data_IF_982923106000
#
_entry.id   IF_982923106000
#
_cell.length_a   1.000
_cell.length_b   1.000
_cell.length_c   1.000
_cell.angle_alpha   90.00
_cell.angle_beta   90.00
_cell.angle_gamma   90.00
#
_symmetry.space_group_name_H-M   'P 1'
#
loop_
_entity.id
_entity.type
_entity.pdbx_description
1 polymer ?
#
# COMPACT_ATOMS: atom_id res chain seq x y z
N UNK A 1 -23.00 -1.98 -19.20
CA UNK A 1 -22.66 -0.50 -18.72
C UNK A 1 -20.94 -0.29 -18.43
N UNK A 2 -20.21 0.44 -19.06
CA UNK A 2 -18.73 0.00 -18.72
C UNK A 2 -18.48 1.42 -17.98
N UNK A 3 -18.17 1.05 -16.61
CA UNK A 3 -17.45 2.12 -15.20
C UNK A 3 -17.08 2.63 -16.42
N UNK A 4 -16.47 4.30 -16.26
CA UNK A 4 -16.03 5.21 -16.49
C UNK A 4 -15.13 5.57 -15.43
N UNK A 5 -14.03 5.52 -14.97
CA UNK A 5 -12.87 5.97 -13.79
C UNK A 5 -12.29 6.95 -14.24
N UNK A 6 -12.03 8.40 -13.58
CA UNK A 6 -11.61 9.25 -13.36
C UNK A 6 -10.72 10.25 -12.23
N UNK A 7 -9.44 9.36 -12.44
CA UNK A 7 -8.54 9.92 -11.34
C UNK A 7 -7.80 11.14 -11.91
N UNK A 8 -7.88 11.81 -12.61
CA UNK A 8 -7.18 13.44 -12.58
C UNK A 8 -7.47 14.07 -12.12
N UNK A 9 -5.83 14.82 -11.45
CA UNK A 9 -5.79 15.67 -10.60
C UNK A 9 -5.80 14.90 -9.16
N UNK A 10 -5.68 13.48 -9.04
CA UNK A 10 -5.51 12.72 -7.93
C UNK A 10 -4.27 12.02 -7.55
N UNK A 11 -3.57 12.27 -6.53
CA UNK A 11 -2.42 11.85 -6.11
C UNK A 11 -2.43 9.93 -5.57
N UNK A 12 -1.83 9.42 -5.72
CA UNK A 12 -1.63 8.07 -4.79
C UNK A 12 -0.76 7.18 -4.67
N UNK A 13 -0.06 7.08 -3.54
CA UNK A 13 0.96 6.47 -3.25
C UNK A 13 0.59 4.84 -2.81
N UNK A 14 1.48 4.22 -3.88
CA UNK A 14 1.42 3.01 -3.46
C UNK A 14 2.66 2.01 -2.94
N UNK A 15 2.83 1.14 -1.86
CA UNK A 15 3.63 0.46 -1.88
C UNK A 15 3.92 -1.02 -2.31
N UNK A 16 5.09 -1.65 -2.05
CA UNK A 16 5.27 -3.14 -3.06
C UNK A 16 4.34 -2.53 -4.52
N UNK A 17 4.84 -1.67 -5.21
CA UNK A 17 4.37 -1.51 -6.19
C UNK A 17 4.91 -1.47 -7.36
N UNK A 18 5.91 -1.97 -7.21
CA UNK A 18 7.05 -2.53 -8.04
C UNK A 18 7.01 -4.05 -9.18
N UNK A 19 6.30 -4.83 -8.08
CA UNK A 19 5.42 -6.22 -8.82
C UNK A 19 4.09 -6.51 -8.62
N UNK A 20 3.63 -8.04 -9.34
CA UNK A 20 2.44 -8.10 -9.53
C UNK A 20 0.93 -7.82 -8.89
N UNK A 21 0.49 -7.04 -7.34
CA UNK A 21 -0.73 -6.52 -7.67
C UNK A 21 -0.45 -4.88 -7.75
N UNK A 22 0.96 -4.31 -6.79
CA UNK A 22 0.73 -3.47 -6.63
C UNK A 22 1.31 -3.08 -8.11
N UNK A 23 2.23 -3.36 -8.69
CA UNK A 23 2.36 -2.60 -9.85
C UNK A 23 1.20 -2.78 -11.11
N UNK A 24 0.25 -4.08 -11.17
CA UNK A 24 -0.69 -3.99 -11.67
C UNK A 24 -1.65 -2.77 -10.83
N UNK A 25 -2.22 -2.46 -9.97
CA UNK A 25 -2.81 -1.47 -9.54
C UNK A 25 -2.48 0.07 -9.75
N UNK A 26 -1.20 0.45 -9.75
CA UNK A 26 -0.05 1.54 -10.45
C UNK A 26 -0.67 1.98 -11.49
N UNK A 27 -0.51 0.88 -12.71
CA UNK A 27 -0.63 0.99 -13.80
C UNK A 27 -1.88 1.30 -14.33
N UNK A 28 -3.25 0.46 -13.38
CA UNK A 28 -4.49 1.04 -13.74
C UNK A 28 -4.71 2.30 -13.03
N UNK A 29 -4.34 3.02 -12.25
CA UNK A 29 -4.49 4.59 -11.60
C UNK A 29 -3.26 5.53 -12.80
N UNK A 30 -2.52 4.80 -13.45
CA UNK A 30 -1.96 6.21 -14.26
C UNK A 30 -2.83 5.90 -15.32
N UNK A 31 -3.60 4.77 -15.80
CA UNK A 31 -4.73 4.50 -16.80
C UNK A 31 -5.56 5.55 -16.72
N UNK A 32 -6.50 5.73 -15.50
CA UNK A 32 -7.40 6.56 -15.47
C UNK A 32 -6.87 8.33 -15.14
N UNK A 33 -5.69 8.32 -15.25
CA UNK A 33 -5.10 9.97 -15.15
C UNK A 33 -4.09 10.27 -14.07
N UNK A 34 -4.44 9.67 -13.00
CA UNK A 34 -3.88 10.09 -11.84
C UNK A 34 -2.00 9.91 -11.55
N UNK A 35 -1.64 10.47 -10.73
CA UNK A 35 -0.37 11.47 -10.43
C UNK A 35 0.43 10.01 -9.69
N UNK A 36 0.65 9.00 -10.01
CA UNK A 36 1.30 7.76 -9.24
C UNK A 36 2.56 8.11 -8.38
N UNK A 37 2.86 7.44 -7.35
CA UNK A 37 4.00 7.50 -6.35
C UNK A 37 4.00 5.72 -5.87
N UNK A 38 5.57 5.53 -6.81
CA UNK A 38 5.62 3.84 -6.48
C UNK A 38 6.58 3.46 -5.04
N UNK A 39 6.39 3.33 -4.34
CA UNK A 39 7.06 2.73 -3.06
C UNK A 39 7.52 1.04 -3.44
N UNK A 40 8.99 0.89 -3.28
CA UNK A 40 9.26 -0.89 -3.69
C UNK A 40 10.44 -0.65 -3.26
N UNK A 41 11.50 -1.78 -2.31
CA UNK A 41 12.72 -2.10 -2.38
C UNK A 41 13.22 -2.70 -3.44
N UNK A 42 12.67 -3.14 -4.55
CA UNK A 42 13.43 -3.87 -5.74
C UNK A 42 13.19 -2.65 -6.94
N UNK A 43 14.34 -1.81 -6.99
CA UNK A 43 15.14 -0.80 -8.06
C UNK A 43 14.27 -1.20 -9.38
N UNK A 44 14.56 -2.13 -10.09
CA UNK A 44 14.09 -2.94 -11.18
C UNK A 44 12.66 -3.09 -11.39
N UNK A 45 12.37 -3.52 -10.29
CA UNK A 45 10.83 -3.47 -10.10
C UNK A 45 9.70 -1.96 -10.12
N UNK A 46 10.52 -0.88 -9.70
CA UNK A 46 10.38 0.05 -9.72
C UNK A 46 10.35 0.86 -10.77
N UNK A 47 11.57 0.63 -11.80
CA UNK A 47 11.74 1.47 -12.80
C UNK A 47 10.89 0.72 -13.93
N UNK A 48 10.40 -0.71 -14.01
CA UNK A 48 9.69 -1.25 -14.63
C UNK A 48 8.44 -1.36 -14.61
N UNK A 49 7.40 -0.38 -13.35
CA UNK A 49 6.19 -0.22 -13.31
C UNK A 49 5.92 0.90 -13.70
N UNK A 50 7.20 2.06 -13.42
CA UNK A 50 6.85 3.13 -13.67
C UNK A 50 6.71 3.35 -15.29
N UNK A 51 7.79 2.70 -15.83
CA UNK A 51 7.86 2.64 -17.34
C UNK A 51 6.22 2.24 -18.26
N UNK A 52 5.63 1.31 -17.57
CA UNK A 52 4.13 0.72 -17.36
C UNK A 52 3.32 1.78 -17.29
N UNK A 53 3.34 2.23 -16.29
CA UNK A 53 2.36 4.10 -16.18
C UNK A 53 2.33 4.70 -17.01
N UNK A 54 3.65 5.30 -17.34
CA UNK A 54 4.10 5.99 -18.74
C UNK A 54 3.17 5.99 -19.99
N UNK A 55 3.57 4.22 -20.29
CA UNK A 55 2.83 3.96 -21.56
C UNK A 55 1.00 3.76 -21.61
N UNK A 56 0.44 4.25 -20.43
CA UNK A 56 -1.01 3.63 -20.29
C UNK A 56 -1.59 5.30 -19.89
N UNK A 57 -0.84 6.29 -19.43
CA UNK A 57 -1.05 7.59 -18.62
C UNK A 57 -1.60 8.05 -20.23
N UNK A 58 -2.85 8.63 -19.80
CA UNK A 58 -3.29 9.73 -20.71
C UNK A 58 -2.38 10.86 -20.99
N UNK A 59 -2.46 11.49 -20.20
CA UNK A 59 -1.51 12.84 -19.70
C UNK A 59 0.22 12.69 -19.86
N UNK A 60 0.80 11.44 -20.18
CA UNK A 60 2.07 11.13 -20.28
C UNK A 60 2.78 11.57 -18.44
N UNK A 61 1.95 11.02 -17.29
CA UNK A 61 2.36 11.14 -16.38
C UNK A 61 3.21 10.04 -15.57
N UNK A 62 4.54 10.84 -15.36
CA UNK A 62 5.62 10.04 -15.00
C UNK A 62 5.46 9.55 -13.50
N UNK A 63 4.99 7.90 -13.59
CA UNK A 63 5.34 7.89 -11.64
C UNK A 63 6.55 8.04 -11.36
N UNK A 64 6.27 8.48 -10.07
CA UNK A 64 7.07 8.82 -8.89
C UNK A 64 8.13 7.42 -8.27
N UNK A 65 9.19 7.68 -8.39
CA UNK A 65 10.03 6.07 -8.08
C UNK A 65 10.39 6.81 -7.02
N UNK A 66 10.52 5.76 -5.44
CA UNK A 66 10.98 5.92 -4.10
C UNK A 66 11.26 4.55 -4.07
N UNK A 67 12.72 4.37 -4.48
CA UNK A 67 13.41 2.47 -3.46
C UNK A 67 13.12 3.36 -2.05
N UNK A 68 12.45 2.00 -1.68
CA UNK A 68 12.17 2.36 0.19
C UNK A 68 11.80 0.78 0.21
N UNK A 69 12.46 0.27 1.69
CA UNK A 69 12.06 -0.94 2.15
C UNK A 69 11.49 -0.17 3.19
N UNK A 70 9.91 -0.62 3.02
CA UNK A 70 8.90 -0.63 4.39
C UNK A 70 9.14 -1.04 6.01
N UNK A 71 10.28 -1.83 6.05
CA UNK A 71 10.49 -2.48 7.32
C UNK A 71 10.85 -0.75 8.28
N UNK A 72 11.93 0.38 7.48
CA UNK A 72 12.49 1.45 7.88
C UNK A 72 11.77 2.38 8.28
N UNK A 73 11.56 3.24 9.27
CA UNK A 73 10.39 4.31 9.57
C UNK A 73 11.42 5.52 8.74
N UNK A 74 12.83 5.67 8.22
CA UNK A 74 13.48 6.83 7.78
C UNK A 74 12.84 6.65 5.98
N UNK A 75 13.01 5.30 5.42
CA UNK A 75 11.89 5.17 4.47
C UNK A 75 10.56 5.06 4.30
N UNK A 76 9.94 4.97 5.13
CA UNK A 76 8.55 5.69 4.97
C UNK A 76 8.41 6.82 5.23
N UNK A 77 8.86 7.82 5.98
CA UNK A 77 9.09 9.01 5.88
C UNK A 77 9.32 9.18 4.89
N UNK A 78 10.70 9.34 4.17
CA UNK A 78 10.93 9.82 2.94
C UNK A 78 10.07 9.39 1.40
N UNK A 79 9.22 8.60 1.53
CA UNK A 79 7.95 8.25 0.62
C UNK A 79 7.27 9.22 1.21
N UNK A 80 6.36 9.70 2.15
CA UNK A 80 5.51 10.51 2.55
C UNK A 80 6.08 11.76 2.15
N UNK A 81 7.36 11.95 2.50
CA UNK A 81 8.11 13.37 1.84
C UNK A 81 8.00 14.10 0.66
N UNK A 82 8.51 12.43 -0.39
CA UNK A 82 9.07 12.79 -1.81
C UNK A 82 7.31 13.07 -2.72
N UNK A 83 6.32 12.48 -1.77
CA UNK A 83 4.80 12.13 -2.67
C UNK A 83 4.35 14.06 -2.04
N UNK A 84 4.25 14.32 -0.94
CA UNK A 84 3.90 15.84 -0.34
C UNK A 84 4.84 16.84 -1.12
N UNK A 85 6.20 16.65 -1.68
CA UNK A 85 6.95 17.85 -1.83
C UNK A 85 6.84 17.79 -3.53
N UNK A 86 6.87 16.43 -4.37
CA UNK A 86 6.54 16.76 -5.77
C UNK A 86 5.30 16.69 -5.97
N UNK A 87 4.27 16.07 -5.29
CA UNK A 87 2.63 16.42 -5.82
C UNK A 87 1.55 17.66 -5.31
N UNK A 88 2.24 18.10 -3.83
CA UNK A 88 1.74 18.87 -2.89
C UNK A 88 0.53 18.50 -2.42
N UNK A 89 0.02 16.82 -2.69
CA UNK A 89 -1.42 16.74 -1.76
C UNK A 89 -1.25 14.80 -2.49
N UNK A 90 -1.90 14.30 -0.89
CA UNK A 90 -2.28 12.83 -0.83
C UNK A 90 -3.67 12.56 -0.96
N UNK A 91 -4.58 12.13 -2.05
CA UNK A 91 -5.50 11.50 -2.20
C UNK A 91 -6.32 10.11 -1.74
N UNK A 92 -5.36 9.04 -1.74
CA UNK A 92 -5.35 7.73 -2.02
C UNK A 92 -3.67 6.91 -1.80
N UNK A 93 -3.76 6.84 -0.22
CA UNK A 93 -2.96 5.24 -0.04
C UNK A 93 -3.77 3.82 -0.11
N UNK A 94 -2.55 3.24 -0.79
CA UNK A 94 -2.54 1.80 -1.11
C UNK A 94 -1.18 1.41 -0.81
N UNK A 95 -1.93 0.78 1.19
CA UNK A 95 -1.08 -0.75 1.62
C UNK A 95 -0.85 -1.65 1.27
N UNK A 96 -0.31 -2.05 0.15
CA UNK A 96 0.23 -3.23 -0.48
C UNK A 96 1.12 -3.95 -0.19
N UNK A 97 2.58 -3.47 0.26
CA UNK A 97 3.34 -4.08 0.16
C UNK A 97 3.29 -5.20 1.47
N UNK A 98 3.72 -6.40 1.19
CA UNK A 98 3.64 -8.25 1.42
C UNK A 98 3.92 -8.71 1.38
N UNK A 99 4.46 -9.79 2.54
CA UNK A 99 4.92 -10.70 2.47
C UNK A 99 4.22 -12.01 3.43
N UNK A 100 4.78 -13.32 2.42
CA UNK A 100 3.97 -14.67 3.13
C UNK A 100 5.18 -15.97 3.29
N UNK A 101 4.99 -16.55 4.29
CA UNK A 101 6.59 -17.34 4.13
C UNK A 101 4.94 -18.50 4.58
N UNK A 102 5.21 -19.82 4.65
CA UNK A 102 4.92 -21.15 4.99
C UNK A 102 6.05 -21.90 5.93
N UNK A 103 5.84 -21.50 7.21
CA UNK A 103 6.68 -21.91 8.38
C UNK A 103 5.81 -22.46 9.65
N UNK A 104 6.07 -23.58 9.99
CA UNK A 104 5.63 -24.59 11.54
C UNK A 104 6.36 -23.61 12.67
N UNK A 105 5.33 -23.37 13.61
CA UNK A 105 5.34 -23.18 15.02
C UNK A 105 6.55 -23.59 15.46
N UNK A 106 6.84 -24.74 15.16
CA UNK A 106 8.34 -25.67 15.82
C UNK A 106 9.56 -24.99 15.04
N UNK A 107 9.58 -24.91 13.86
CA UNK A 107 10.64 -24.68 13.40
C UNK A 107 11.71 -23.48 13.36
N UNK A 108 13.12 -23.78 13.78
CA UNK A 108 13.94 -22.35 14.30
C UNK A 108 13.72 -21.33 13.97
N UNK A 109 13.49 -21.31 12.24
CA UNK A 109 13.38 -19.57 11.60
C UNK A 109 11.95 -18.96 12.14
N UNK A 110 10.98 -19.65 12.72
CA UNK A 110 9.48 -19.16 12.63
C UNK A 110 9.81 -17.82 13.50
N UNK A 111 10.54 -17.75 14.69
CA UNK A 111 10.48 -16.36 15.34
C UNK A 111 10.90 -15.04 14.07
N UNK A 112 11.48 -15.53 13.33
CA UNK A 112 12.65 -14.63 12.09
C UNK A 112 11.76 -14.07 11.19
N UNK A 113 10.85 -15.20 10.92
CA UNK A 113 9.92 -14.97 10.02
C UNK A 113 8.54 -14.19 10.66
N UNK A 114 8.17 -14.43 11.68
CA UNK A 114 6.95 -13.83 12.70
C UNK A 114 7.15 -11.84 12.24
N UNK A 115 8.07 -11.83 12.78
CA UNK A 115 8.91 -10.71 13.05
C UNK A 115 8.78 -9.98 11.76
N UNK A 116 9.73 -10.74 10.61
CA UNK A 116 9.47 -9.82 9.48
C UNK A 116 8.25 -9.93 8.74
N UNK A 117 7.28 -10.83 8.77
CA UNK A 117 5.82 -10.80 8.13
C UNK A 117 5.27 -9.74 8.94
N UNK A 118 4.88 -9.55 10.45
CA UNK A 118 4.34 -8.09 11.16
C UNK A 118 4.74 -6.77 10.77
N UNK A 119 6.34 -6.79 10.63
CA UNK A 119 6.79 -5.88 10.36
C UNK A 119 6.20 -5.23 8.76
N UNK A 120 6.72 -6.03 7.64
CA UNK A 120 6.41 -5.39 6.81
C UNK A 120 4.61 -5.31 6.59
N UNK A 121 3.70 -6.66 6.75
CA UNK A 121 2.44 -6.59 6.49
C UNK A 121 1.35 -5.64 7.13
N UNK A 122 1.81 -5.14 8.67
CA UNK A 122 1.34 -4.62 9.74
C UNK A 122 1.96 -3.43 9.84
N UNK A 123 2.97 -3.25 10.44
CA UNK A 123 3.57 -2.28 11.47
C UNK A 123 3.62 -1.20 10.45
N UNK A 124 3.90 -1.28 8.69
CA UNK A 124 4.80 -0.71 7.76
C UNK A 124 3.37 0.23 7.62
N UNK A 125 1.97 -0.06 7.75
CA UNK A 125 0.69 -0.04 6.95
C UNK A 125 0.15 1.05 7.97
N UNK A 126 0.36 0.42 9.39
CA UNK A 126 -0.06 1.06 10.59
C UNK A 126 0.81 3.08 10.39
N UNK A 127 2.17 2.32 10.51
CA UNK A 127 2.99 3.92 10.33
C UNK A 127 3.04 4.59 9.11
N UNK A 128 2.62 3.99 8.10
CA UNK A 128 2.18 5.16 6.79
C UNK A 128 0.67 5.78 6.83
N UNK A 129 -0.18 4.91 7.74
CA UNK A 129 -1.02 5.43 7.97
C UNK A 129 -1.21 6.60 8.65
N UNK A 130 -0.40 6.72 10.35
CA UNK A 130 -0.30 7.83 10.90
C UNK A 130 0.13 8.42 10.32
N UNK A 131 1.53 8.34 9.27
CA UNK A 131 1.69 9.77 8.83
C UNK A 131 1.38 10.28 7.83
N UNK A 132 0.24 9.94 7.00
CA UNK A 132 -0.39 10.03 6.03
C UNK A 132 -1.94 10.79 6.20
N UNK A 133 -2.38 10.44 7.43
CA UNK A 133 -4.01 10.99 8.11
C UNK A 133 -4.09 12.49 7.57
N UNK A 134 -3.03 13.43 7.89
CA UNK A 134 -3.01 14.81 8.40
C UNK A 134 -3.20 14.99 6.62
N UNK A 135 -2.48 14.31 5.68
CA UNK A 135 -2.49 14.95 4.07
C UNK A 135 -3.83 14.29 3.70
N UNK A 136 -4.10 12.89 3.92
CA UNK A 136 -5.47 12.33 3.29
C UNK A 136 -6.72 13.17 3.73
N UNK A 137 -6.82 13.69 5.13
CA UNK A 137 -7.80 14.51 5.67
C UNK A 137 -8.17 16.08 4.90
N UNK A 138 -6.86 16.58 4.65
CA UNK A 138 -6.94 17.80 3.59
C UNK A 138 -7.49 17.39 2.16
N UNK A 139 -7.43 16.22 1.70
CA UNK A 139 -8.56 15.92 0.15
C UNK A 139 -9.82 14.74 0.44
N UNK A 140 -10.12 14.75 1.52
CA UNK A 140 -10.91 13.97 1.99
C UNK A 140 -10.40 11.95 1.21
N UNK A 141 -9.66 11.93 1.38
CA UNK A 141 -9.34 10.68 1.25
C UNK A 141 -9.02 9.62 1.39
N UNK A 142 -8.33 8.65 0.50
CA UNK A 142 -9.18 7.09 0.63
C UNK A 142 -7.27 6.30 1.21
N UNK A 143 -7.62 5.51 2.25
CA UNK A 143 -6.31 4.33 2.57
C UNK A 143 -8.14 2.98 2.08
N UNK A 144 -6.50 2.12 1.58
CA UNK A 144 -6.92 0.92 0.92
C UNK A 144 -5.79 -0.29 1.45
N UNK A 145 -6.21 -1.43 2.24
CA UNK A 145 -5.06 -1.85 2.39
C UNK A 145 -5.32 -3.34 1.59
N UNK A 146 -4.04 -4.32 1.36
CA UNK A 146 -4.13 -5.11 0.69
C UNK A 146 -4.25 -6.29 2.08
N UNK A 147 -4.91 -7.10 2.17
CA UNK A 147 -5.64 -8.05 2.58
C UNK A 147 -5.16 -9.63 2.31
N UNK A 148 -6.02 -10.54 2.53
CA UNK A 148 -6.25 -11.72 2.41
C UNK A 148 -7.31 -12.55 2.63
N UNK A 149 -7.73 -13.36 2.06
CA UNK A 149 -8.89 -14.71 2.34
C UNK A 149 -8.19 -15.12 3.56
N UNK A 150 -6.95 -15.32 3.97
CA UNK A 150 -6.05 -16.03 5.25
C UNK A 150 -6.54 -15.16 5.94
N UNK A 151 -6.98 -14.29 6.15
CA UNK A 151 -7.64 -13.48 7.48
C UNK A 151 -8.86 -14.36 7.97
N UNK A 152 -9.41 -15.11 7.43
CA UNK A 152 -10.76 -15.32 7.21
C UNK A 152 -10.46 -16.47 7.80
N UNK A 153 -9.36 -17.44 7.66
CA UNK A 153 -9.47 -18.72 7.56
C UNK A 153 -8.09 -19.71 7.97
N UNK A 154 -7.68 -19.69 9.36
CA UNK A 154 -6.37 -20.30 10.00
C UNK A 154 -6.55 -21.71 8.74
N UNK A 155 -5.04 -21.44 8.50
CA UNK A 155 -4.27 -22.21 7.98
C UNK A 155 -3.27 -22.85 8.43
N UNK A 156 -2.68 -23.79 8.34
CA UNK A 156 -1.56 -24.78 8.92
C UNK A 156 -0.01 -24.12 8.43
N UNK A 157 0.62 -23.61 9.20
CA UNK A 157 2.01 -23.58 9.07
C UNK A 157 2.11 -21.43 8.35
N UNK A 158 0.49 -21.16 7.94
CA UNK A 158 1.12 -19.60 8.05
C UNK A 158 0.38 -19.05 9.50
N UNK A 159 0.08 -19.09 10.29
CA UNK A 159 0.39 -18.87 11.19
C UNK A 159 0.43 -17.12 11.48
N UNK A 160 1.55 -16.67 11.30
CA UNK A 160 1.70 -15.43 11.47
C UNK A 160 1.09 -14.31 10.26
N UNK A 161 1.18 -15.41 8.86
CA UNK A 161 0.39 -14.41 7.66
C UNK A 161 -0.92 -14.22 8.28
N UNK A 162 -1.65 -15.23 8.46
CA UNK A 162 -3.46 -15.18 9.16
C UNK A 162 -2.96 -14.20 10.13
N UNK A 163 -2.35 -14.06 11.10
CA UNK A 163 -2.53 -13.19 12.16
C UNK A 163 -2.02 -11.80 11.14
N UNK A 164 -1.35 -11.44 10.46
CA UNK A 164 -1.04 -10.21 10.10
C UNK A 164 -2.01 -9.44 9.40
N UNK A 165 -2.88 -10.65 8.31
CA UNK A 165 -4.04 -10.50 7.75
C UNK A 165 -4.88 -9.97 8.73
N UNK A 166 -5.72 -10.48 9.45
CA UNK A 166 -6.45 -10.73 10.74
C UNK A 166 -6.60 -9.28 11.25
N UNK A 167 -5.09 -9.12 11.59
CA UNK A 167 -5.19 -7.52 12.12
C UNK A 167 -5.49 -6.84 11.15
N UNK A 168 -4.64 -6.83 9.77
CA UNK A 168 -5.23 -5.34 8.77
C UNK A 168 -6.74 -5.76 8.81
N UNK A 169 -7.99 -6.38 9.02
CA UNK A 169 -8.76 -6.23 8.79
C UNK A 169 -9.54 -5.44 10.30
N UNK A 170 -8.95 -5.75 11.51
CA UNK A 170 -9.89 -5.34 12.38
C UNK A 170 -9.21 -3.30 11.69
N UNK A 171 -8.02 -3.39 11.86
CA UNK A 171 -7.27 -1.97 11.70
C UNK A 171 -8.20 -1.57 11.15
N UNK A 172 -8.20 -1.78 9.25
CA UNK A 172 -9.33 -0.91 8.62
C UNK A 172 -10.69 -0.61 9.32
N UNK A 173 -11.16 -1.30 9.85
CA UNK A 173 -12.40 -0.96 10.62
C UNK A 173 -12.55 -0.09 11.96
N UNK A 174 -11.13 -0.12 12.84
CA UNK A 174 -10.97 1.07 13.42
C UNK A 174 -10.72 2.16 12.80
N UNK A 175 -10.03 1.95 11.55
CA UNK A 175 -10.03 3.36 10.87
C UNK A 175 -10.77 3.92 10.22
N UNK A 176 -11.65 3.18 9.88
CA UNK A 176 -12.65 3.54 9.31
C UNK A 176 -13.94 4.16 10.35
N UNK A 177 -13.84 4.24 11.36
CA UNK A 177 -14.99 4.74 12.29
C UNK A 177 -13.70 5.91 12.88
N UNK A 178 -12.45 5.90 13.20
CA UNK A 178 -11.78 7.05 13.64
C UNK A 178 -11.88 8.09 12.53
N UNK A 179 -11.68 8.19 11.59
CA UNK A 179 -10.66 8.60 10.47
C UNK A 179 -12.38 9.24 9.67
N UNK A 180 -13.63 8.19 9.68
CA UNK A 180 -15.16 8.89 9.16
C UNK A 180 -15.38 9.91 9.11
N UNK A 181 -15.20 10.67 9.94
CA UNK A 181 -15.84 12.02 10.49
C UNK A 181 -15.09 12.88 10.07
N UNK A 182 -13.56 12.68 9.79
CA UNK A 182 -12.79 13.68 8.82
C UNK A 182 -12.66 13.67 7.12
N UNK A 183 -13.62 12.72 6.75
CA UNK A 183 -14.52 12.37 5.53
C UNK A 183 -13.23 11.10 4.46
N UNK A 184 -12.11 10.34 5.56
CA UNK A 184 -11.41 9.52 4.67
C UNK A 184 -12.28 8.22 4.68
N UNK A 185 -11.98 7.70 3.72
CA UNK A 185 -12.73 6.42 3.50
C UNK A 185 -11.41 5.51 3.95
N UNK A 186 -11.99 4.49 4.39
CA UNK A 186 -10.84 3.00 4.77
C UNK A 186 -11.00 1.76 4.52
N UNK A 187 -10.84 0.99 3.41
CA UNK A 187 -10.97 -0.24 3.32
C UNK A 187 -10.36 -1.62 3.07
N UNK A 188 -10.34 -2.32 2.95
CA UNK A 188 -9.39 -3.60 2.66
C UNK A 188 -9.62 -4.24 1.50
N UNK A 189 -9.16 -4.65 0.88
CA UNK A 189 -9.46 -5.89 -0.70
C UNK A 189 -8.82 -7.41 0.32
N UNK A 190 -9.64 -8.52 -0.14
CA UNK A 190 -8.85 -9.78 0.07
C UNK A 190 -8.17 -10.96 -0.95
#
# INVERSE_FOLDING_TARGET
MSVSYDFAGKVVLITGGGSGIGAATAVEFARYGAQVVIGDIDATGLTQAATQCLNVSPNALKALQVLADVTKEGDLQRLVDTTITACGQLDILVNNAGVSRNININHPDYMTSYKRILSTNLDSSVHLTHLCVQYLEKTKGVIVYTSSVMAYQATPDFSAYCMSKAAINMFTKCMAIELGGKGIRVNSVK
#
